data_IF_360968369833
#
_entry.id   IF_360968369833
#
_cell.length_a   1.000
_cell.length_b   1.000
_cell.length_c   1.000
_cell.angle_alpha   90.00
_cell.angle_beta   90.00
_cell.angle_gamma   90.00
#
_symmetry.space_group_name_H-M   'P 1'
#
loop_
_entity.id
_entity.type
_entity.pdbx_description
1 polymer ?
#
# COMPACT_ATOMS: atom_id res chain seq x y z
N UNK A 1 12.00 0.66 -15.45
CA UNK A 1 12.05 -0.89 -15.81
C UNK A 1 12.40 -1.89 -15.47
N UNK A 2 14.08 -2.25 -15.36
CA UNK A 2 14.90 -3.29 -14.68
C UNK A 2 15.16 -3.53 -13.12
N UNK A 3 14.48 -2.18 -12.65
CA UNK A 3 15.31 -2.36 -11.31
C UNK A 3 14.37 -2.69 -10.30
N UNK A 4 13.16 -3.08 -10.34
CA UNK A 4 11.71 -2.63 -9.69
C UNK A 4 11.61 -4.56 -9.54
N UNK A 5 11.72 -5.55 -10.07
CA UNK A 5 11.94 -6.80 -10.21
C UNK A 5 13.21 -7.27 -9.24
N UNK A 6 14.20 -7.02 -9.38
CA UNK A 6 14.82 -7.50 -8.37
C UNK A 6 14.88 -7.30 -7.23
N UNK A 7 14.12 -5.98 -6.76
CA UNK A 7 13.73 -5.39 -5.35
C UNK A 7 12.79 -6.41 -4.64
N UNK A 8 12.00 -6.61 -5.89
CA UNK A 8 10.86 -7.23 -4.97
C UNK A 8 11.31 -8.91 -4.64
N UNK A 9 12.32 -9.20 -5.82
CA UNK A 9 12.74 -10.74 -5.52
C UNK A 9 13.97 -10.88 -4.14
N UNK A 10 13.87 -9.74 -4.06
CA UNK A 10 15.05 -9.87 -2.72
C UNK A 10 14.31 -9.13 -1.50
N UNK A 11 13.05 -9.01 -1.62
CA UNK A 11 12.27 -8.53 -0.17
C UNK A 11 11.27 -9.73 0.16
N UNK A 12 10.64 -10.69 -1.20
CA UNK A 12 10.12 -11.57 -1.24
C UNK A 12 11.02 -13.09 -0.30
N UNK A 13 12.33 -12.44 -1.14
CA UNK A 13 13.22 -13.63 -0.33
C UNK A 13 13.24 -13.75 1.13
N UNK A 14 13.46 -12.37 1.57
CA UNK A 14 13.47 -12.05 3.16
C UNK A 14 12.56 -12.56 3.84
N UNK A 15 11.47 -12.13 3.29
CA UNK A 15 10.03 -12.19 3.67
C UNK A 15 9.60 -14.07 3.80
N UNK A 16 9.99 -14.75 2.93
CA UNK A 16 10.08 -16.43 3.01
C UNK A 16 11.32 -16.95 3.89
N UNK A 17 12.79 -16.32 4.48
CA UNK A 17 13.25 -16.58 5.61
C UNK A 17 12.88 -16.10 6.60
N UNK A 18 12.19 -15.46 7.11
CA UNK A 18 12.25 -14.87 8.39
C UNK A 18 10.22 -15.67 8.33
N UNK A 19 10.03 -16.06 7.63
CA UNK A 19 8.69 -17.39 8.07
C UNK A 19 9.10 -19.07 7.88
N UNK A 20 10.47 -18.97 7.96
CA UNK A 20 10.78 -20.68 7.92
C UNK A 20 10.64 -21.18 9.06
N UNK A 21 10.84 -20.39 10.27
CA UNK A 21 10.85 -21.43 11.66
C UNK A 21 9.06 -21.00 11.48
N UNK A 22 7.95 -20.54 10.94
CA UNK A 22 6.82 -20.30 11.74
C UNK A 22 6.37 -19.64 12.45
N UNK A 23 7.24 -18.46 13.05
CA UNK A 23 7.22 -17.41 14.15
C UNK A 23 7.49 -16.20 13.22
N UNK A 24 6.75 -14.92 13.15
CA UNK A 24 7.16 -13.97 12.78
C UNK A 24 7.24 -12.90 14.30
N UNK A 25 8.75 -13.12 14.67
CA UNK A 25 9.13 -12.24 15.85
C UNK A 25 8.92 -10.88 15.42
N UNK A 26 9.43 -9.99 16.42
CA UNK A 26 9.34 -8.64 16.49
C UNK A 26 10.52 -8.56 16.06
N UNK A 27 11.78 -9.02 16.33
CA UNK A 27 12.96 -8.54 15.46
C UNK A 27 12.50 -8.87 13.88
N UNK A 28 11.69 -9.74 13.84
CA UNK A 28 11.37 -9.64 11.81
C UNK A 28 10.34 -8.61 11.66
N UNK A 29 9.65 -8.41 12.49
CA UNK A 29 8.71 -6.65 11.92
C UNK A 29 9.16 -5.58 11.92
N UNK A 30 10.34 -5.35 12.73
CA UNK A 30 11.31 -4.27 13.06
C UNK A 30 12.10 -4.14 11.24
N UNK A 31 12.59 -5.66 10.86
CA UNK A 31 14.06 -5.77 10.26
C UNK A 31 12.67 -5.21 8.84
N UNK A 32 11.44 -5.65 8.62
CA UNK A 32 10.49 -5.03 7.25
C UNK A 32 10.37 -3.79 7.58
N UNK A 33 10.02 -3.41 8.29
CA UNK A 33 9.66 -1.94 8.67
C UNK A 33 10.90 -1.33 8.61
N UNK A 34 11.98 -1.87 8.49
CA UNK A 34 13.35 -0.72 8.17
C UNK A 34 13.62 -1.09 6.61
N UNK A 35 13.04 -1.92 5.86
CA UNK A 35 13.32 -2.56 4.65
C UNK A 35 12.35 -1.42 4.02
N UNK A 36 10.92 -1.07 4.16
CA UNK A 36 9.87 -0.53 3.73
C UNK A 36 10.30 1.03 3.96
N UNK A 37 10.50 1.47 4.80
CA UNK A 37 11.59 2.73 4.83
C UNK A 37 11.89 3.14 4.49
N UNK A 38 13.45 2.16 4.38
CA UNK A 38 14.67 2.48 2.99
C UNK A 38 14.02 2.75 1.78
N UNK A 39 12.86 1.56 1.40
CA UNK A 39 12.52 2.01 0.20
C UNK A 39 11.27 3.15 -0.05
N UNK A 40 10.73 3.55 0.65
CA UNK A 40 9.92 4.31 0.50
C UNK A 40 10.81 5.99 0.68
N UNK A 41 11.64 5.93 1.26
CA UNK A 41 12.80 7.19 1.06
C UNK A 41 13.53 6.79 -0.13
N UNK A 42 13.81 5.94 -0.66
CA UNK A 42 14.65 5.90 -1.95
C UNK A 42 13.59 6.31 -3.11
N UNK A 43 12.48 5.67 -2.64
CA UNK A 43 11.42 6.22 -4.17
C UNK A 43 11.28 7.89 -3.72
N UNK A 44 10.69 8.43 -2.56
CA UNK A 44 10.51 10.01 -2.73
C UNK A 44 11.45 10.21 -3.30
N UNK A 45 12.92 10.42 -2.90
CA UNK A 45 14.01 10.38 -3.67
C UNK A 45 14.43 10.45 -5.00
N UNK A 46 13.76 9.22 -5.70
CA UNK A 46 13.65 9.26 -6.97
C UNK A 46 12.99 10.04 -7.75
N UNK A 47 11.29 9.76 -6.88
CA UNK A 47 10.49 10.76 -7.40
C UNK A 47 10.90 12.05 -7.58
N UNK A 48 11.66 13.02 -6.68
CA UNK A 48 11.55 14.42 -6.35
C UNK A 48 12.44 14.37 -7.55
N UNK A 49 13.77 13.47 -8.09
CA UNK A 49 14.66 13.63 -9.02
C UNK A 49 14.39 13.47 -10.14
N UNK A 50 13.60 12.35 -10.67
CA UNK A 50 12.86 12.17 -12.16
C UNK A 50 11.68 12.93 -12.44
N UNK A 51 11.95 14.32 -11.79
CA UNK A 51 10.35 15.16 -12.28
C UNK A 51 10.11 15.88 -13.66
N UNK A 52 11.11 15.21 -14.45
CA UNK A 52 11.02 15.68 -15.86
C UNK A 52 10.56 13.72 -16.66
N UNK A 53 9.38 13.17 -16.50
CA UNK A 53 9.30 12.26 -17.08
C UNK A 53 7.42 12.30 -17.53
N UNK A 54 7.14 11.82 -18.73
CA UNK A 54 6.11 12.20 -19.07
C UNK A 54 4.86 11.98 -18.16
N UNK A 55 4.68 11.61 -17.38
CA UNK A 55 3.70 11.72 -15.62
C UNK A 55 3.10 12.98 -15.27
N UNK A 56 4.61 14.01 -15.03
CA UNK A 56 4.11 14.57 -14.80
C UNK A 56 3.88 16.05 -15.46
N UNK A 57 3.83 16.18 -16.53
CA UNK A 57 3.51 16.84 -17.94
C UNK A 57 1.49 16.11 -17.68
N UNK A 58 1.58 15.11 -18.11
CA UNK A 58 -0.48 14.95 -17.85
C UNK A 58 -0.91 15.36 -16.74
N UNK A 59 -0.12 15.05 -15.85
CA UNK A 59 -0.28 15.17 -14.36
C UNK A 59 -0.64 17.15 -14.44
N UNK A 60 0.06 17.83 -14.67
CA UNK A 60 0.32 19.34 -15.37
C UNK A 60 -0.91 19.55 -15.81
N UNK A 61 -0.78 19.07 -17.09
CA UNK A 61 -2.19 19.66 -18.23
C UNK A 61 -3.75 19.13 -17.24
N UNK A 62 -3.91 18.00 -16.73
CA UNK A 62 -4.95 17.85 -16.06
C UNK A 62 -5.65 18.77 -14.47
N UNK A 63 -4.14 19.26 -13.85
CA UNK A 63 -4.71 19.87 -12.74
C UNK A 63 -4.82 21.46 -13.39
N UNK A 64 -4.40 21.82 -14.41
CA UNK A 64 -4.40 23.03 -15.43
C UNK A 64 -6.20 23.42 -15.37
N UNK A 65 -6.67 22.37 -16.02
CA UNK A 65 -8.02 22.11 -16.64
C UNK A 65 -9.48 22.01 -15.26
N UNK A 66 -8.42 21.51 -14.42
CA UNK A 66 -9.66 21.07 -12.72
C UNK A 66 -8.86 20.89 -11.77
N UNK A 67 -8.99 22.39 -11.29
CA UNK A 67 -8.58 23.06 -10.34
C UNK A 67 -9.67 22.41 -8.88
N UNK A 68 -9.20 21.59 -8.41
CA UNK A 68 -10.24 21.47 -6.99
C UNK A 68 -10.22 21.79 -5.95
N UNK A 69 -10.98 22.88 -4.92
CA UNK A 69 -10.20 23.44 -4.30
C UNK A 69 -10.02 22.56 -3.03
N UNK A 70 -9.11 22.82 -2.25
CA UNK A 70 -8.95 22.10 -0.89
C UNK A 70 -10.07 21.46 0.01
N UNK A 71 -10.65 21.94 0.34
CA UNK A 71 -11.97 22.10 1.20
C UNK A 71 -12.84 20.84 0.45
N UNK A 72 -12.80 20.44 -0.29
CA UNK A 72 -13.72 19.81 -1.30
C UNK A 72 -12.75 18.22 -1.72
N UNK A 73 -11.47 18.31 -1.88
CA UNK A 73 -10.28 17.35 -1.64
C UNK A 73 -10.35 16.59 -0.44
N UNK A 74 -10.30 17.39 0.76
CA UNK A 74 -10.10 17.11 2.20
C UNK A 74 -11.94 16.11 2.45
N UNK A 75 -12.64 16.94 1.59
CA UNK A 75 -14.52 16.15 2.38
C UNK A 75 -14.44 15.08 1.34
N UNK A 76 -14.25 14.81 0.47
CA UNK A 76 -13.83 13.75 -0.42
C UNK A 76 -13.03 12.49 0.10
N UNK A 77 -11.63 13.13 0.55
CA UNK A 77 -10.88 12.31 1.57
C UNK A 77 -11.60 11.52 2.33
N UNK A 78 -11.93 12.05 3.42
CA UNK A 78 -12.59 11.50 4.58
C UNK A 78 -13.64 10.46 4.37
N UNK A 79 -14.80 10.51 2.85
CA UNK A 79 -15.78 10.02 2.21
C UNK A 79 -15.15 8.62 1.89
N UNK A 80 -13.80 9.23 1.77
CA UNK A 80 -13.83 7.71 0.49
C UNK A 80 -12.93 6.70 2.03
N UNK A 81 -12.10 7.33 2.44
CA UNK A 81 -11.89 6.76 3.77
C UNK A 81 -13.08 6.08 4.98
N UNK A 82 -14.22 6.69 5.15
CA UNK A 82 -14.99 6.35 5.72
C UNK A 82 -15.94 5.10 5.22
N UNK A 83 -16.22 5.09 3.74
CA UNK A 83 -16.42 4.52 2.91
C UNK A 83 -15.54 2.79 2.69
N UNK A 84 -14.10 2.97 2.72
CA UNK A 84 -13.27 2.19 2.47
C UNK A 84 -13.57 1.26 4.10
N UNK A 85 -13.38 1.77 5.25
CA UNK A 85 -13.28 1.19 6.45
C UNK A 85 -15.00 0.72 6.40
N UNK A 86 -16.20 1.05 6.15
CA UNK A 86 -17.27 0.57 6.50
C UNK A 86 -17.02 -0.66 4.94
N UNK A 87 -16.51 -0.69 4.27
CA UNK A 87 -16.49 -1.61 3.08
C UNK A 87 -15.58 -3.00 3.47
N UNK A 88 -14.46 -2.87 4.09
CA UNK A 88 -13.29 -3.44 4.77
C UNK A 88 -14.14 -4.48 5.93
N UNK A 89 -15.33 -3.56 7.04
CA UNK A 89 -15.74 -4.36 7.83
C UNK A 89 -17.04 -5.40 6.99
N UNK A 90 -17.38 -4.75 6.23
CA UNK A 90 -18.83 -5.80 5.75
C UNK A 90 -18.09 -6.57 5.01
N UNK A 91 -16.80 -6.84 4.37
CA UNK A 91 -15.89 -8.08 3.59
C UNK A 91 -15.65 -8.76 4.99
N UNK A 92 -15.16 -8.15 6.09
CA UNK A 92 -14.55 -9.52 7.48
C UNK A 92 -16.03 -10.55 7.70
N UNK A 93 -17.25 -9.23 8.27
CA UNK A 93 -18.07 -9.68 8.74
C UNK A 93 -18.80 -11.27 7.33
N UNK A 94 -18.99 -10.80 6.09
CA UNK A 94 -19.43 -11.62 5.28
C UNK A 94 -18.22 -13.09 5.28
N UNK A 95 -17.37 -12.87 5.29
CA UNK A 95 -16.06 -14.09 5.29
C UNK A 95 -16.13 -14.88 6.60
N UNK A 96 -16.78 -14.17 7.28
CA UNK A 96 -16.47 -15.01 9.26
C UNK A 96 -18.20 -15.32 8.81
N UNK A 97 -19.19 -15.19 8.85
CA UNK A 97 -20.78 -15.71 8.26
C UNK A 97 -20.72 -16.78 7.31
N UNK A 98 -19.40 -16.81 5.88
CA UNK A 98 -19.46 -17.72 5.20
C UNK A 98 -18.49 -19.20 5.87
N UNK A 99 -17.85 -18.62 6.68
CA UNK A 99 -16.71 -19.37 7.35
C UNK A 99 -17.78 -20.56 7.93
N UNK A 100 -18.55 -20.07 9.14
CA UNK A 100 -19.43 -20.53 10.36
C UNK A 100 -20.53 -20.96 8.86
N UNK A 101 -21.16 -20.84 8.48
CA UNK A 101 -22.62 -21.35 7.51
C UNK A 101 -21.38 -22.53 6.68
N UNK A 102 -20.35 -23.01 6.22
CA UNK A 102 -19.77 -24.05 5.54
C UNK A 102 -19.11 -24.80 6.55
N UNK A 103 -19.88 -24.83 8.27
CA UNK A 103 -19.08 -25.52 9.42
C UNK A 103 -18.34 -25.53 9.81
N UNK A 104 -16.89 -24.22 9.48
CA UNK A 104 -15.76 -24.20 10.24
C UNK A 104 -16.11 -23.64 11.46
N UNK A 105 -16.03 -24.50 12.50
CA UNK A 105 -15.73 -23.79 13.98
C UNK A 105 -14.30 -23.45 14.59
N UNK A 106 -13.72 -22.32 15.09
CA UNK A 106 -12.84 -22.06 15.54
C UNK A 106 -11.99 -22.86 16.00
#
# INVERSE_FOLDING_TARGET
MRKELPILATVTALAAWQVWDGELTFVDALVLLGVFLLLLAWSIRQGMTQKADALGGEIAEEMSYRAMPLRNAVLWLIVGLLLLIVSSRILVWGAVELALGLGVSD
#
